data_IF_629691043439
#
_entry.id   IF_629691043439
#
_cell.length_a   1.000
_cell.length_b   1.000
_cell.length_c   1.000
_cell.angle_alpha   90.00
_cell.angle_beta   90.00
_cell.angle_gamma   90.00
#
_symmetry.space_group_name_H-M   'P 1'
#
loop_
_entity.id
_entity.type
_entity.pdbx_description
1 polymer ?
#
# COMPACT_ATOMS: atom_id res chain seq x y z
N UNK A 1 3.10 -7.79 -26.08
CA UNK A 1 1.72 -7.75 -25.47
C UNK A 1 0.45 -6.58 -25.31
N UNK A 2 -0.53 -7.49 -25.33
CA UNK A 2 -1.78 -6.23 -25.15
C UNK A 2 -1.30 -5.55 -24.24
N UNK A 3 -2.21 -4.43 -24.47
CA UNK A 3 -1.94 -3.45 -23.29
C UNK A 3 -2.85 -4.09 -22.51
N UNK A 4 -2.73 -4.16 -21.09
CA UNK A 4 -3.87 -4.77 -19.84
C UNK A 4 -3.27 -6.51 -19.79
N UNK A 5 -2.68 -7.01 -20.58
CA UNK A 5 -1.99 -8.77 -20.41
C UNK A 5 -0.89 -8.25 -19.43
N UNK A 6 -0.24 -7.66 -19.70
CA UNK A 6 1.30 -7.15 -18.55
C UNK A 6 0.17 -7.21 -16.83
N UNK A 7 -0.67 -5.96 -16.67
CA UNK A 7 -1.26 -5.90 -15.51
C UNK A 7 -1.89 -6.63 -14.68
N UNK A 8 -2.81 -7.12 -15.58
CA UNK A 8 -3.55 -9.08 -15.37
C UNK A 8 -2.34 -9.76 -14.50
N UNK A 9 -1.27 -9.97 -15.26
CA UNK A 9 -0.30 -10.91 -14.72
C UNK A 9 0.30 -10.29 -13.27
N UNK A 10 0.15 -8.93 -13.53
CA UNK A 10 0.67 -8.44 -11.96
C UNK A 10 -0.54 -8.28 -10.93
N UNK A 11 -1.36 -8.11 -10.91
CA UNK A 11 -2.62 -8.57 -10.20
C UNK A 11 -2.84 -10.08 -9.20
N UNK A 12 -2.47 -11.08 -10.42
CA UNK A 12 -2.59 -12.12 -10.40
C UNK A 12 -1.43 -12.32 -9.33
N UNK A 13 0.11 -11.90 -9.59
CA UNK A 13 1.03 -12.12 -8.86
C UNK A 13 0.91 -11.71 -7.46
N UNK A 14 0.45 -10.25 -7.07
CA UNK A 14 0.58 -9.69 -6.40
C UNK A 14 -1.26 -9.89 -5.07
N UNK A 15 -1.70 -10.58 -5.61
CA UNK A 15 -2.52 -11.09 -4.74
C UNK A 15 -2.30 -13.00 -4.21
N UNK A 16 -1.81 -13.40 -5.08
CA UNK A 16 -0.84 -14.67 -4.53
C UNK A 16 -0.06 -14.75 -3.32
N UNK A 17 0.77 -13.68 -3.49
CA UNK A 17 2.14 -13.43 -2.77
C UNK A 17 1.38 -12.55 -1.52
N UNK A 18 2.00 -12.50 -0.12
CA UNK A 18 1.72 -11.66 1.01
C UNK A 18 3.18 -11.11 1.24
N UNK A 19 3.98 -10.73 0.25
CA UNK A 19 5.00 -10.01 0.62
C UNK A 19 4.83 -8.36 0.70
N UNK A 20 5.59 -7.58 1.77
CA UNK A 20 5.08 -6.48 1.45
C UNK A 20 6.00 -5.86 0.09
N UNK A 21 4.90 -4.66 -0.48
CA UNK A 21 5.69 -3.95 -1.52
C UNK A 21 5.95 -2.95 -1.42
N UNK A 22 5.94 -2.13 -0.41
CA UNK A 22 6.56 -0.94 0.15
C UNK A 22 7.97 -1.49 0.66
N UNK A 23 8.82 -0.74 -0.04
CA UNK A 23 10.08 -0.74 0.63
C UNK A 23 10.53 -0.17 2.31
N UNK A 24 11.07 -1.33 3.12
CA UNK A 24 11.16 -0.73 4.45
C UNK A 24 11.64 0.08 5.14
N UNK A 25 12.91 0.70 4.19
CA UNK A 25 13.62 1.66 4.80
C UNK A 25 13.19 3.11 4.37
N UNK A 26 12.42 3.09 3.10
CA UNK A 26 11.96 4.58 3.24
C UNK A 26 10.36 4.73 3.58
N UNK A 27 9.76 3.16 4.19
CA UNK A 27 8.64 3.27 5.16
C UNK A 27 9.03 3.66 6.52
N UNK A 28 9.77 3.14 6.70
CA UNK A 28 11.27 3.39 8.17
C UNK A 28 11.13 5.11 8.51
N UNK A 29 11.42 5.50 7.48
CA UNK A 29 12.03 7.40 7.70
C UNK A 29 10.34 7.91 7.18
N UNK A 30 9.94 7.50 6.54
CA UNK A 30 8.18 8.19 6.43
C UNK A 30 7.78 8.14 7.96
N UNK A 31 8.07 7.29 8.94
CA UNK A 31 6.98 6.97 10.10
C UNK A 31 7.54 7.78 11.43
N UNK A 32 8.92 7.91 10.73
CA UNK A 32 9.74 9.01 11.80
C UNK A 32 9.93 10.34 11.64
N UNK A 33 9.51 10.55 10.24
CA UNK A 33 9.55 12.58 10.25
C UNK A 33 7.97 12.50 10.56
N UNK A 34 7.00 11.54 10.42
CA UNK A 34 5.55 12.13 10.95
C UNK A 34 5.50 11.98 12.22
N UNK A 35 6.58 11.50 13.10
CA UNK A 35 6.00 11.14 14.78
C UNK A 35 6.76 12.13 15.13
N UNK A 36 8.13 12.60 14.52
CA UNK A 36 9.44 13.57 15.38
C UNK A 36 8.22 15.17 15.10
N UNK A 37 6.90 15.38 14.09
CA UNK A 37 5.56 16.35 14.44
C UNK A 37 5.03 16.32 16.07
N UNK A 38 5.27 14.77 16.83
CA UNK A 38 4.41 14.97 17.74
C UNK A 38 5.30 14.34 18.85
N UNK A 39 6.40 14.11 18.46
CA UNK A 39 7.81 14.16 20.03
C UNK A 39 9.13 14.08 19.42
N UNK A 40 9.88 14.88 19.43
CA UNK A 40 11.20 14.24 19.94
C UNK A 40 11.71 13.45 20.60
N UNK A 41 12.83 12.95 19.87
CA UNK A 41 13.76 11.32 20.34
C UNK A 41 12.71 10.47 20.33
N UNK A 42 12.01 10.17 19.81
CA UNK A 42 11.03 8.79 19.57
C UNK A 42 12.02 7.82 18.99
N UNK A 43 11.78 6.48 20.24
CA UNK A 43 12.59 5.20 19.53
C UNK A 43 11.37 4.33 19.22
N UNK A 44 11.35 3.41 18.09
CA UNK A 44 10.90 2.79 17.59
C UNK A 44 11.16 1.15 17.61
N UNK A 45 10.42 0.12 18.08
CA UNK A 45 10.86 -1.07 18.28
C UNK A 45 10.89 -1.71 16.72
N UNK A 46 11.78 -2.78 16.12
CA UNK A 46 11.24 -3.19 14.80
C UNK A 46 10.05 -3.85 14.86
N UNK A 47 9.64 -4.18 15.67
CA UNK A 47 8.00 -4.91 15.51
C UNK A 47 7.03 -3.75 14.90
N UNK A 48 7.02 -2.88 15.60
CA UNK A 48 6.38 -1.76 15.57
C UNK A 48 6.49 -0.91 14.48
N UNK A 49 7.17 -0.93 13.84
CA UNK A 49 7.67 -0.50 12.10
C UNK A 49 6.82 -1.24 11.38
N UNK A 50 7.22 -2.89 11.54
CA UNK A 50 6.62 -3.79 10.85
C UNK A 50 5.11 -3.66 10.74
N UNK A 51 4.27 -3.73 12.43
CA UNK A 51 2.83 -3.54 12.59
C UNK A 51 2.37 -2.25 11.74
N UNK A 52 2.55 -1.15 11.73
CA UNK A 52 2.59 -0.43 11.13
C UNK A 52 2.66 -0.14 9.43
N UNK A 53 3.26 -1.36 9.22
CA UNK A 53 3.40 -1.53 7.84
C UNK A 53 2.52 -2.55 6.83
N UNK A 54 2.27 -3.76 7.93
CA UNK A 54 1.42 -4.47 7.69
C UNK A 54 0.25 -3.79 7.58
N UNK A 55 -0.35 -3.07 8.85
CA UNK A 55 -1.65 -2.12 8.66
C UNK A 55 -1.36 -1.14 7.53
N UNK A 56 -0.71 -0.68 7.04
CA UNK A 56 -0.81 0.64 6.08
C UNK A 56 -1.44 0.00 4.87
N UNK A 57 -0.40 -1.29 4.51
CA UNK A 57 -0.37 -1.66 3.05
C UNK A 57 -1.62 -2.15 3.22
N UNK A 58 -2.48 -2.91 4.12
CA UNK A 58 -3.85 -4.02 4.67
C UNK A 58 -4.39 -2.70 4.20
N UNK A 59 -4.39 -1.48 4.70
CA UNK A 59 -5.52 -0.65 4.56
C UNK A 59 -5.83 0.25 2.85
N UNK A 60 -4.32 0.65 2.26
CA UNK A 60 -4.48 0.73 0.71
C UNK A 60 -5.46 -0.61 0.08
N UNK A 61 -4.52 -1.35 0.26
CA UNK A 61 -5.26 -2.59 -0.52
C UNK A 61 -6.23 -2.75 -0.37
N UNK A 62 -7.15 -2.68 0.41
CA UNK A 62 -8.87 -2.52 0.76
C UNK A 62 -9.42 -1.29 0.45
N UNK A 63 -8.63 -0.09 0.66
CA UNK A 63 -9.29 1.29 -0.20
C UNK A 63 -8.91 0.80 -1.50
N UNK A 64 -8.11 0.60 -2.16
CA UNK A 64 -8.04 0.47 -3.64
C UNK A 64 -9.09 -0.55 -4.60
N UNK A 65 -9.08 -1.72 -3.15
CA UNK A 65 -10.64 -2.42 -3.46
C UNK A 65 -12.17 -1.96 -4.09
N UNK A 66 -12.35 -0.81 -2.95
CA UNK A 66 -13.22 -0.08 -3.03
C UNK A 66 -13.35 0.61 -4.19
N UNK A 67 -12.23 2.01 -4.60
CA UNK A 67 -12.04 2.77 -5.35
C UNK A 67 -12.49 2.04 -7.01
N UNK A 68 -11.81 0.79 -7.25
CA UNK A 68 -11.80 -0.15 -8.42
C UNK A 68 -13.31 -0.78 -8.70
N UNK A 69 -14.32 -0.75 -7.25
CA UNK A 69 -15.77 -0.80 -7.43
C UNK A 69 -16.42 0.30 -7.89
N UNK A 70 -16.06 1.42 -7.68
CA UNK A 70 -16.19 2.65 -7.69
C UNK A 70 -16.43 2.72 -9.10
N UNK A 71 -15.08 2.50 -9.91
CA UNK A 71 -14.81 2.69 -11.37
C UNK A 71 -15.80 1.83 -11.78
N UNK A 72 -15.96 0.99 -11.51
CA UNK A 72 -16.23 -0.36 -12.33
C UNK A 72 -17.98 0.12 -12.18
N UNK A 73 -18.25 0.77 -11.49
CA UNK A 73 -19.88 1.06 -11.01
C UNK A 73 -20.12 2.53 -11.95
N UNK A 74 -19.21 3.09 -12.29
CA UNK A 74 -19.63 4.20 -13.40
C UNK A 74 -19.05 3.68 -14.70
N UNK A 75 -18.57 2.61 -14.99
CA UNK A 75 -18.51 1.61 -16.29
C UNK A 75 -16.98 2.05 -16.47
N UNK A 76 -16.08 3.00 -16.12
CA UNK A 76 -14.71 2.78 -16.10
C UNK A 76 -13.97 2.07 -15.57
N UNK A 77 -12.58 1.40 -16.64
CA UNK A 77 -11.62 0.70 -16.19
C UNK A 77 -10.53 1.39 -15.16
N UNK A 78 -9.81 2.50 -15.73
CA UNK A 78 -9.13 3.37 -14.77
C UNK A 78 -9.69 3.64 -13.64
N UNK A 79 -9.29 3.78 -12.54
CA UNK A 79 -9.32 4.48 -11.42
C UNK A 79 -8.76 6.05 -11.25
N UNK A 80 -9.98 6.94 -10.83
CA UNK A 80 -9.66 8.35 -10.70
C UNK A 80 -9.58 8.85 -9.68
N UNK A 81 -8.79 10.08 -9.58
CA UNK A 81 -9.23 10.48 -8.08
C UNK A 81 -10.73 11.21 -7.77
#
# INVERSE_FOLDING_TARGET
>A
YSPGTVALQEIRRYRKSTELLIRKLPFQWLVLEITQDFKTDLRFQSSAVMALQEASEAYLVGLFEATNLCAIHTKHVTIMP
#
